data_IF_479220907262
#
_entry.id   IF_479220907262
#
_cell.length_a   1.000
_cell.length_b   1.000
_cell.length_c   1.000
_cell.angle_alpha   90.00
_cell.angle_beta   90.00
_cell.angle_gamma   90.00
#
_symmetry.space_group_name_H-M   'P 1'
#
loop_
_entity.id
_entity.type
_entity.pdbx_description
1 polymer ?
#
# COMPACT_ATOMS: atom_id res chain seq x y z
N UNK A 1 -22.20 -15.48 10.97
CA UNK A 1 -21.12 -15.36 10.69
C UNK A 1 -20.90 -13.59 10.84
N UNK A 2 -20.34 -12.79 11.90
CA UNK A 2 -20.44 -11.34 12.10
C UNK A 2 -19.49 -10.55 11.16
N UNK A 3 -19.99 -9.88 10.83
CA UNK A 3 -18.67 -8.74 9.74
C UNK A 3 -18.20 -7.79 10.36
N UNK A 4 -16.75 -8.52 10.60
CA UNK A 4 -15.88 -7.65 10.92
C UNK A 4 -15.62 -6.58 10.47
N UNK A 5 -16.02 -5.31 10.60
CA UNK A 5 -15.88 -4.11 9.68
C UNK A 5 -14.60 -3.84 9.96
N UNK A 6 -13.95 -3.31 9.19
CA UNK A 6 -13.13 -2.50 9.24
C UNK A 6 -13.07 -1.15 9.32
N UNK A 7 -12.97 0.05 10.19
CA UNK A 7 -13.06 1.29 9.77
C UNK A 7 -11.52 1.74 9.10
N UNK A 8 -11.54 2.07 7.70
CA UNK A 8 -10.63 2.57 6.98
C UNK A 8 -9.80 1.93 6.37
N UNK A 9 -8.35 1.72 5.36
CA UNK A 9 -7.29 1.32 5.24
C UNK A 9 -6.12 2.46 5.94
N UNK A 10 -6.67 3.12 7.08
CA UNK A 10 -6.12 3.82 7.74
C UNK A 10 -6.10 4.13 9.66
N UNK A 11 -5.84 2.35 9.85
CA UNK A 11 -5.26 1.86 11.65
C UNK A 11 -4.22 2.40 11.21
N UNK A 12 -3.73 2.82 12.09
CA UNK A 12 -2.41 2.88 12.80
C UNK A 12 -1.59 1.98 13.31
N UNK A 13 -2.46 0.79 13.02
CA UNK A 13 -1.96 -0.48 13.65
C UNK A 13 -1.95 -1.29 12.72
N UNK A 14 -1.12 -2.39 12.19
CA UNK A 14 -1.21 -3.79 11.87
C UNK A 14 -2.10 -4.36 12.93
N UNK A 15 -3.31 -5.18 12.33
CA UNK A 15 -4.20 -5.71 13.11
C UNK A 15 -4.31 -7.38 12.26
N UNK A 16 -5.01 -8.16 12.96
CA UNK A 16 -4.79 -9.92 12.09
C UNK A 16 -5.68 -9.99 11.02
N UNK A 17 -6.71 -8.67 10.07
CA UNK A 17 -6.75 -8.86 9.03
C UNK A 17 -5.18 -8.28 7.97
N UNK A 18 -4.98 -7.34 8.65
CA UNK A 18 -3.63 -7.46 7.67
C UNK A 18 -2.73 -8.02 7.87
N UNK A 19 -2.53 -9.11 8.58
CA UNK A 19 -1.44 -10.31 8.64
C UNK A 19 -1.96 -11.21 7.90
N UNK A 20 -3.30 -11.48 8.17
CA UNK A 20 -3.87 -12.98 7.74
C UNK A 20 -4.62 -12.80 6.18
N UNK A 21 -4.16 -11.60 5.55
CA UNK A 21 -4.70 -10.72 4.38
C UNK A 21 -4.09 -11.95 3.23
N UNK A 22 -4.59 -12.28 2.21
CA UNK A 22 -3.52 -13.45 1.06
C UNK A 22 -2.89 -12.00 0.31
N UNK A 23 -2.97 -10.93 0.85
CA UNK A 23 -2.07 -9.72 0.01
C UNK A 23 -1.14 -9.00 1.10
N UNK A 24 -1.13 -9.91 2.02
CA UNK A 24 0.35 -9.82 3.14
C UNK A 24 2.04 -10.96 2.62
N UNK A 25 2.80 -9.93 2.42
CA UNK A 25 3.95 -10.59 2.03
C UNK A 25 5.37 -10.38 3.38
N UNK A 26 5.16 -11.18 4.15
CA UNK A 26 6.69 -11.26 5.07
C UNK A 26 7.61 -11.01 4.65
N UNK A 27 8.19 -10.04 4.94
CA UNK A 27 9.94 -9.78 4.70
C UNK A 27 11.17 -10.47 5.13
N UNK A 28 11.74 -11.49 4.88
CA UNK A 28 12.92 -12.08 5.48
C UNK A 28 13.47 -10.37 5.96
N UNK A 29 13.82 -10.31 6.95
CA UNK A 29 15.17 -9.67 7.42
C UNK A 29 16.52 -9.87 7.10
N UNK A 30 17.67 -9.07 6.85
CA UNK A 30 18.64 -9.52 6.59
C UNK A 30 19.41 -8.56 7.62
N UNK A 31 20.86 -8.84 8.02
CA UNK A 31 21.83 -7.90 8.61
C UNK A 31 22.60 -7.11 7.44
N UNK A 32 22.14 -6.79 6.52
CA UNK A 32 22.46 -5.96 5.78
C UNK A 32 22.55 -4.66 5.88
N UNK A 33 23.72 -3.79 5.79
CA UNK A 33 23.56 -2.30 5.81
C UNK A 33 22.32 -1.50 5.14
N UNK A 34 21.44 -0.60 5.01
CA UNK A 34 20.85 0.24 4.42
C UNK A 34 21.59 0.27 3.38
N UNK A 35 21.36 0.31 1.97
CA UNK A 35 21.32 0.87 0.82
C UNK A 35 20.71 1.11 -0.08
N UNK A 36 20.68 1.86 -1.18
CA UNK A 36 19.91 2.37 -2.69
C UNK A 36 18.87 1.16 -2.79
N UNK A 37 19.49 -0.15 -2.82
CA UNK A 37 18.88 -1.31 -3.21
C UNK A 37 17.55 -1.50 -2.30
N UNK A 38 17.84 -1.64 -1.25
CA UNK A 38 17.27 -2.29 -0.59
C UNK A 38 16.31 -1.22 0.75
N UNK A 39 16.49 -0.25 0.98
CA UNK A 39 15.97 1.19 1.42
C UNK A 39 15.08 1.76 0.52
N UNK A 40 13.51 2.44 0.72
CA UNK A 40 12.46 2.97 0.29
C UNK A 40 12.51 4.14 0.95
N UNK A 41 12.99 5.52 0.21
CA UNK A 41 12.86 6.81 0.63
C UNK A 41 11.84 7.57 0.63
N UNK A 42 10.90 8.05 1.40
CA UNK A 42 9.57 8.84 1.25
C UNK A 42 9.55 9.65 2.32
N UNK A 43 8.73 10.77 1.55
CA UNK A 43 8.56 12.08 2.17
C UNK A 43 6.90 11.76 2.83
N UNK A 44 6.65 12.00 4.29
CA UNK A 44 5.65 12.11 5.29
C UNK A 44 5.12 13.23 6.02
N UNK A 45 4.03 13.48 6.55
CA UNK A 45 3.51 14.51 7.02
C UNK A 45 3.91 14.56 8.71
N UNK A 46 4.51 15.79 8.92
CA UNK A 46 4.79 15.13 10.36
C UNK A 46 3.92 15.10 11.93
N UNK A 47 2.95 14.93 11.39
CA UNK A 47 1.87 13.84 12.44
C UNK A 47 1.89 12.93 12.36
N UNK A 48 2.23 12.08 11.16
CA UNK A 48 2.42 10.36 11.26
C UNK A 48 3.97 10.09 11.60
N UNK A 49 4.60 11.25 11.02
CA UNK A 49 6.22 10.97 11.77
C UNK A 49 6.00 11.08 13.12
N UNK A 50 5.32 11.94 13.76
CA UNK A 50 5.32 11.85 15.31
C UNK A 50 4.80 10.35 16.04
N UNK A 51 3.35 9.88 15.32
CA UNK A 51 2.60 8.90 15.37
C UNK A 51 3.62 7.45 15.77
N UNK A 52 4.57 7.41 14.50
CA UNK A 52 5.43 6.09 14.37
C UNK A 52 6.58 6.35 15.21
N UNK A 53 6.75 7.43 15.64
CA UNK A 53 8.47 7.73 16.25
C UNK A 53 7.55 7.50 17.97
N UNK A 54 6.56 8.27 17.89
CA UNK A 54 5.57 7.72 19.35
C UNK A 54 4.77 6.32 19.83
N UNK A 55 5.14 5.50 18.93
CA UNK A 55 5.13 3.96 18.38
C UNK A 55 3.29 3.54 18.50
N UNK A 56 2.78 4.78 18.08
CA UNK A 56 1.23 4.95 17.82
C UNK A 56 0.72 4.44 16.22
N UNK A 57 1.23 4.42 15.70
CA UNK A 57 1.38 4.13 14.55
C UNK A 57 2.94 3.14 13.97
N UNK A 58 2.39 1.92 13.06
CA UNK A 58 3.27 0.94 12.78
C UNK A 58 3.26 0.12 11.83
N UNK A 59 2.65 1.12 10.89
CA UNK A 59 2.03 1.22 9.27
C UNK A 59 2.23 2.27 8.41
N UNK A 60 3.16 2.23 7.26
CA UNK A 60 3.10 3.41 6.14
C UNK A 60 2.18 2.86 5.17
N UNK A 61 1.24 3.94 4.97
CA UNK A 61 0.36 3.42 3.69
C UNK A 61 1.12 4.32 2.19
N UNK A 62 0.92 4.12 1.27
CA UNK A 62 1.03 4.56 -0.37
C UNK A 62 -0.02 4.10 -1.15
N UNK A 63 -0.85 5.07 -1.87
CA UNK A 63 -1.29 4.50 -3.33
C UNK A 63 -0.61 3.96 -4.65
N UNK A 64 -0.93 2.24 -4.86
CA UNK A 64 -0.60 2.14 -5.90
C UNK A 64 -0.85 2.72 -7.20
N UNK A 65 -0.33 3.45 -7.66
CA UNK A 65 -0.47 4.32 -9.19
C UNK A 65 0.22 4.18 -10.12
N UNK A 66 -0.03 4.12 -11.33
CA UNK A 66 0.70 3.99 -12.86
C UNK A 66 2.28 4.59 -12.09
N UNK A 67 2.05 5.43 -12.35
CA UNK A 67 3.20 6.47 -11.89
C UNK A 67 4.06 6.11 -10.62
N UNK A 68 3.64 5.52 -9.85
CA UNK A 68 4.40 5.18 -9.09
C UNK A 68 4.89 3.35 -8.64
N UNK A 69 4.10 2.65 -9.07
CA UNK A 69 3.78 1.23 -9.08
C UNK A 69 5.05 0.40 -9.09
N UNK A 70 5.70 1.31 -10.11
CA UNK A 70 7.60 0.12 -9.87
C UNK A 70 8.26 0.32 -9.14
N UNK A 71 7.95 1.61 -7.95
CA UNK A 71 8.58 2.11 -6.68
C UNK A 71 8.16 0.86 -5.71
N UNK A 72 6.84 0.45 -5.80
CA UNK A 72 6.35 -0.46 -4.80
C UNK A 72 6.01 -2.21 -5.42
N UNK A 73 6.07 -2.38 -6.23
CA UNK A 73 6.13 -3.76 -6.62
C UNK A 73 7.11 -4.81 -7.78
N UNK A 74 7.11 -5.82 -7.19
CA UNK A 74 8.23 -6.41 -8.04
C UNK A 74 7.24 -6.69 -9.53
N UNK A 75 7.97 -6.05 -10.90
CA UNK A 75 7.30 -6.17 -12.25
C UNK A 75 8.69 -6.35 -12.98
N UNK A 76 9.48 -7.05 -12.39
CA UNK A 76 11.00 -7.69 -13.08
C UNK A 76 10.49 -8.35 -14.08
N UNK A 77 10.68 -8.69 -15.17
CA UNK A 77 10.47 -9.80 -16.29
C UNK A 77 11.85 -10.78 -15.94
N UNK A 78 11.33 -12.22 -15.97
CA UNK A 78 12.12 -13.23 -15.75
C UNK A 78 12.59 -14.03 -17.24
N UNK A 79 13.02 -15.13 -17.08
CA UNK A 79 14.06 -15.67 -18.21
C UNK A 79 12.80 -15.92 -19.56
N UNK A 80 11.71 -16.35 -18.64
CA UNK A 80 10.56 -17.18 -19.67
C UNK A 80 9.79 -16.10 -19.75
N UNK A 81 10.16 -14.96 -20.11
CA UNK A 81 9.49 -13.65 -19.94
C UNK A 81 7.85 -13.53 -18.80
N UNK A 82 7.92 -13.89 -17.55
CA UNK A 82 7.17 -14.26 -17.00
C UNK A 82 7.20 -13.18 -15.79
N UNK A 83 6.66 -12.68 -14.63
CA UNK A 83 6.31 -11.89 -14.07
C UNK A 83 5.72 -12.55 -12.67
N UNK A 84 6.72 -12.38 -11.39
CA UNK A 84 6.18 -13.18 -9.77
C UNK A 84 4.53 -12.22 -10.10
N UNK A 85 4.07 -13.60 -9.71
CA UNK A 85 2.15 -12.69 -9.50
C UNK A 85 1.94 -13.37 -8.08
N UNK A 86 1.27 -12.68 -7.14
CA UNK A 86 0.48 -13.61 -6.02
C UNK A 86 0.03 -14.84 -6.05
N UNK A 87 0.89 -15.82 -5.46
CA UNK A 87 0.09 -16.98 -5.21
C UNK A 87 -1.21 -17.59 -4.78
N UNK A 88 -1.77 -16.79 -4.39
CA UNK A 88 -3.31 -16.50 -4.07
C UNK A 88 -4.16 -15.81 -5.17
N UNK A 89 -3.37 -15.61 -6.35
CA UNK A 89 -4.31 -14.93 -7.43
C UNK A 89 -5.12 -15.76 -7.98
N UNK A 90 -6.30 -16.04 -8.43
CA UNK A 90 -7.44 -16.92 -9.12
C UNK A 90 -6.67 -17.44 -10.21
N UNK A 91 -7.10 -19.10 -10.56
CA UNK A 91 -6.59 -19.18 -11.94
C UNK A 91 -7.27 -18.64 -13.50
N UNK A 92 -8.28 -17.86 -12.83
CA UNK A 92 -8.70 -16.65 -14.08
C UNK A 92 -8.37 -15.37 -13.72
N UNK A 93 -7.42 -15.03 -12.66
CA UNK A 93 -6.81 -13.78 -12.41
C UNK A 93 -6.58 -12.80 -13.91
N UNK A 94 -7.21 -11.83 -13.85
CA UNK A 94 -6.38 -10.99 -14.15
C UNK A 94 -5.33 -10.35 -13.67
N UNK A 95 -4.55 -9.77 -14.88
CA UNK A 95 -3.27 -8.94 -14.47
C UNK A 95 -3.33 -7.55 -14.59
N UNK A 96 -3.50 -6.27 -13.59
CA UNK A 96 -3.67 -5.09 -13.89
C UNK A 96 -3.87 -4.41 -12.63
N UNK A 97 -3.16 -3.29 -12.54
CA UNK A 97 -3.21 -2.70 -10.75
C UNK A 97 -4.28 -2.35 -10.25
N UNK A 98 -5.39 -2.01 -11.07
CA UNK A 98 -7.02 -1.66 -11.02
C UNK A 98 -7.77 -3.10 -10.71
N UNK A 99 -7.42 -4.60 -11.07
CA UNK A 99 -8.38 -5.19 -11.08
C UNK A 99 -8.56 -5.94 -9.47
N UNK A 100 -9.48 -6.03 -9.03
CA UNK A 100 -10.62 -6.45 -7.80
C UNK A 100 -9.73 -7.99 -7.65
N UNK A 101 -9.94 -9.11 -9.01
CA UNK A 101 -9.82 -10.19 -8.66
C UNK A 101 -10.12 -10.98 -7.37
N UNK A 102 -11.69 -11.01 -6.77
CA UNK A 102 -12.01 -11.13 -5.63
C UNK A 102 -11.34 -10.78 -4.33
N UNK A 103 -10.78 -9.85 -4.30
CA UNK A 103 -9.81 -8.78 -3.28
C UNK A 103 -8.34 -9.55 -3.55
N UNK A 104 -7.66 -10.35 -4.44
CA UNK A 104 -6.62 -10.52 -4.20
C UNK A 104 -5.86 -9.63 -5.35
N UNK A 105 -5.10 -9.14 -5.27
CA UNK A 105 -4.14 -8.13 -5.76
C UNK A 105 -2.82 -9.22 -6.57
N UNK A 106 -2.96 -8.72 -7.75
CA UNK A 106 -1.79 -9.52 -8.82
C UNK A 106 -0.59 -9.67 -8.58
N UNK A 107 0.07 -8.89 -8.00
CA UNK A 107 1.69 -8.30 -8.47
C UNK A 107 2.20 -8.73 -6.72
N UNK A 108 3.04 -9.25 -6.57
CA UNK A 108 3.85 -9.09 -5.04
C UNK A 108 4.70 -7.60 -5.19
N UNK A 109 4.60 -7.66 -3.92
CA UNK A 109 5.32 -6.40 -3.29
C UNK A 109 7.05 -6.07 -3.69
N UNK A 110 7.76 -5.69 -3.99
CA UNK A 110 8.93 -5.16 -4.18
C UNK A 110 9.66 -5.26 -2.27
N UNK A 111 10.51 -5.81 -2.08
CA UNK A 111 10.97 -6.16 -1.14
C UNK A 111 12.01 -5.04 -0.50
N UNK A 112 11.77 -4.13 0.56
CA UNK A 112 12.70 -3.40 1.47
C UNK A 112 13.05 -3.95 2.39
N UNK A 113 14.30 -3.95 3.22
CA UNK A 113 14.83 -3.97 4.35
C UNK A 113 14.72 -2.85 5.47
N UNK A 114 14.04 -1.30 4.86
CA UNK A 114 13.97 -0.35 5.54
C UNK A 114 13.17 0.73 4.60
N UNK A 115 12.65 1.50 5.46
CA UNK A 115 12.09 2.58 5.13
C UNK A 115 12.97 3.76 5.56
N UNK A 116 13.45 5.02 4.77
CA UNK A 116 13.77 6.32 5.35
C UNK A 116 12.94 7.04 5.31
N UNK A 117 12.29 7.64 6.32
CA UNK A 117 11.26 8.70 6.11
C UNK A 117 11.55 9.88 6.37
N UNK A 118 11.60 11.36 6.04
CA UNK A 118 11.76 12.14 6.01
C UNK A 118 10.49 13.25 6.32
N UNK A 119 10.38 14.34 7.12
CA UNK A 119 9.16 14.94 6.92
C UNK A 119 9.61 16.03 6.31
N UNK A 120 8.14 16.43 5.27
CA UNK A 120 8.22 17.20 4.52
C UNK A 120 9.23 17.80 3.74
N UNK A 121 9.37 18.88 2.77
CA UNK A 121 10.59 18.97 1.55
C UNK A 121 12.04 20.07 1.86
N UNK A 122 11.83 20.60 3.44
CA UNK A 122 12.77 21.47 4.11
C UNK A 122 14.14 20.68 4.43
N UNK A 123 15.13 21.10 3.72
CA UNK A 123 16.39 20.83 3.85
C UNK A 123 17.08 20.30 5.12
N UNK A 124 16.85 20.91 6.06
CA UNK A 124 16.76 20.63 7.25
C UNK A 124 15.38 20.17 8.42
N UNK A 125 15.26 18.85 8.45
CA UNK A 125 13.77 17.98 8.62
C UNK A 125 13.87 17.14 9.53
N UNK A 126 12.62 16.35 10.38
CA UNK A 126 12.98 15.11 11.17
C UNK A 126 12.99 13.56 10.47
N UNK A 127 13.74 12.96 9.95
CA UNK A 127 14.24 11.66 9.23
C UNK A 127 14.00 10.99 10.43
N UNK A 128 13.95 9.19 9.73
CA UNK A 128 14.00 8.46 10.81
C UNK A 128 14.04 6.96 9.52
N UNK A 129 15.19 6.07 9.55
CA UNK A 129 15.40 4.91 9.12
C UNK A 129 14.40 4.06 9.94
N UNK A 130 13.97 3.26 9.55
CA UNK A 130 13.12 1.96 9.88
C UNK A 130 13.16 0.67 9.38
N UNK A 131 13.45 -0.45 9.92
CA UNK A 131 13.22 -1.87 9.73
C UNK A 131 11.69 -2.07 8.97
N UNK A 132 11.65 -2.36 8.23
CA UNK A 132 10.29 -3.21 7.65
C UNK A 132 10.27 -4.79 7.46
N UNK A 133 8.75 -5.30 8.25
CA UNK A 133 8.68 -6.38 8.37
C UNK A 133 8.04 -7.19 7.18
N UNK A 134 7.56 -6.45 6.28
CA UNK A 134 6.35 -7.05 5.49
C UNK A 134 5.65 -5.63 5.06
N UNK A 135 4.52 -6.52 4.08
CA UNK A 135 3.63 -5.11 3.05
C UNK A 135 2.41 -5.79 2.92
N UNK A 136 1.52 -5.56 3.00
CA UNK A 136 0.01 -5.78 2.59
C UNK A 136 -0.35 -4.58 1.77
N UNK A 137 -0.89 -5.25 0.14
CA UNK A 137 -1.71 -4.60 -0.06
C UNK A 137 -3.05 -4.85 0.12
N UNK A 138 -3.76 -3.81 -0.12
CA UNK A 138 -5.54 -3.67 0.47
C UNK A 138 -6.00 -3.11 -0.76
N UNK A 139 -7.35 -3.39 -0.90
CA UNK A 139 -8.38 -2.19 -1.86
C UNK A 139 -8.60 -0.92 -1.07
N UNK A 140 -8.78 0.01 -1.81
CA UNK A 140 -9.26 1.20 -1.16
C UNK A 140 -10.58 1.02 -0.45
N UNK A 141 -10.73 1.46 0.57
CA UNK A 141 -12.08 1.87 1.39
C UNK A 141 -12.41 2.71 1.53
N UNK A 142 -14.19 3.07 1.15
CA UNK A 142 -15.12 4.45 1.40
C UNK A 142 -15.34 4.61 3.37
N UNK A 143 -15.20 5.76 3.56
CA UNK A 143 -15.32 6.36 5.11
C UNK A 143 -16.17 5.28 5.95
N UNK A 144 -17.06 4.65 4.88
CA UNK A 144 -18.75 3.70 5.81
C UNK A 144 -17.83 2.38 5.26
N UNK A 145 -17.12 1.98 5.31
CA UNK A 145 -15.48 0.67 5.42
C UNK A 145 -16.23 -0.45 4.18
N UNK A 146 -16.79 0.06 3.50
CA UNK A 146 -17.30 -0.62 1.42
C UNK A 146 -15.87 -0.46 1.29
N UNK A 147 -16.02 -1.45 0.24
CA UNK A 147 -14.40 -1.55 -0.72
C UNK A 147 -14.80 -0.34 -1.92
N UNK A 148 -14.59 0.03 -2.52
CA UNK A 148 -14.59 1.44 -3.44
C UNK A 148 -14.45 0.32 -4.64
N UNK A 149 -15.67 -0.50 -5.55
CA UNK A 149 -15.37 -0.97 -6.42
C UNK A 149 -15.79 -0.32 -7.75
N UNK A 150 -15.32 -0.14 -9.03
CA UNK A 150 -15.55 0.30 -10.53
C UNK A 150 -15.89 -0.52 -11.64
N UNK A 151 -16.20 -0.43 -12.57
CA UNK A 151 -15.78 -0.66 -13.78
C UNK A 151 -15.17 0.37 -15.13
N UNK A 152 -14.69 -0.13 -15.80
CA UNK A 152 -14.49 0.42 -16.85
C UNK A 152 -15.38 1.44 -17.73
N UNK A 153 -16.27 2.17 -17.16
CA UNK A 153 -17.52 2.52 -17.44
C UNK A 153 -17.13 4.40 -18.04
N UNK A 154 -17.53 4.70 -19.27
CA UNK A 154 -17.24 6.19 -19.41
C UNK A 154 -18.15 7.22 -18.36
N UNK A 155 -17.91 8.23 -18.06
CA UNK A 155 -17.98 8.70 -17.02
C UNK A 155 -18.37 10.12 -17.91
N UNK A 156 -19.94 10.70 -18.11
CA UNK A 156 -19.76 12.32 -18.70
C UNK A 156 -19.51 12.91 -17.92
N UNK A 157 -18.25 14.23 -17.87
CA UNK A 157 -18.14 14.81 -17.34
C UNK A 157 -17.43 14.78 -16.37
N UNK A 158 -16.91 13.77 -15.79
CA UNK A 158 -15.69 13.43 -15.30
C UNK A 158 -14.66 14.43 -14.62
N UNK A 159 -14.21 15.75 -15.81
CA UNK A 159 -13.39 16.24 -16.13
C UNK A 159 -13.90 18.07 -15.10
N UNK A 160 -14.94 18.00 -14.57
CA UNK A 160 -15.54 18.85 -13.95
C UNK A 160 -15.64 18.57 -12.24
N UNK A 161 -15.97 17.19 -12.01
CA UNK A 161 -16.43 16.52 -11.52
C UNK A 161 -15.46 16.98 -10.19
N UNK A 162 -15.89 16.57 -8.72
CA UNK A 162 -14.96 16.78 -7.52
C UNK A 162 -14.66 15.25 -7.18
N UNK A 163 -13.62 14.72 -6.61
CA UNK A 163 -13.03 13.68 -6.02
C UNK A 163 -14.48 12.96 -5.61
N UNK A 164 -14.65 13.54 -4.80
CA UNK A 164 -16.44 12.79 -4.00
C UNK A 164 -17.50 12.96 -5.01
N UNK A 165 -17.83 13.49 -5.61
CA UNK A 165 -18.82 13.25 -6.87
C UNK A 165 -18.45 12.24 -7.69
N UNK A 166 -17.02 12.30 -8.11
CA UNK A 166 -16.65 11.00 -8.77
C UNK A 166 -16.50 9.95 -8.35
N UNK A 167 -16.22 9.64 -7.27
CA UNK A 167 -16.36 8.33 -6.81
C UNK A 167 -17.91 7.85 -6.12
N UNK A 168 -18.33 8.94 -5.58
CA UNK A 168 -19.96 8.67 -5.66
C UNK A 168 -20.80 7.89 -6.81
N UNK A 169 -20.42 8.74 -7.94
CA UNK A 169 -20.82 8.37 -9.23
C UNK A 169 -20.26 7.09 -10.29
N UNK A 170 -19.29 6.86 -9.91
CA UNK A 170 -18.35 5.48 -10.78
C UNK A 170 -18.38 4.54 -9.32
N UNK A 171 -19.03 4.36 -8.25
CA UNK A 171 -19.24 3.41 -7.73
C UNK A 171 -20.07 2.24 -8.21
N UNK A 172 -19.75 0.74 -8.02
CA UNK A 172 -20.55 -0.38 -8.34
C UNK A 172 -20.35 -1.12 -7.08
N UNK A 173 -21.10 -1.74 -6.72
CA UNK A 173 -21.25 -2.56 -5.50
C UNK A 173 -20.26 -4.02 -6.04
N UNK A 174 -20.78 -4.46 -7.07
CA UNK A 174 -20.20 -5.64 -7.63
C UNK A 174 -19.01 -5.58 -9.07
N UNK A 175 -18.28 -4.03 -8.94
CA UNK A 175 -17.14 -3.46 -10.00
C UNK A 175 -16.33 -4.46 -9.90
N UNK A 176 -15.35 -4.76 -11.05
CA UNK A 176 -14.56 -5.15 -11.36
C UNK A 176 -12.95 -4.78 -11.45
N UNK A 177 -13.23 -3.38 -10.47
CA UNK A 177 -11.91 -2.71 -11.18
C UNK A 177 -11.82 -2.10 -9.08
N UNK A 178 -10.99 -2.35 -8.62
CA UNK A 178 -10.55 -1.27 -7.43
C UNK A 178 -8.91 -0.43 -7.71
N UNK A 179 -9.42 0.54 -7.04
CA UNK A 179 -7.83 1.25 -6.39
C UNK A 179 -7.05 0.56 -5.04
N UNK A 180 -5.68 0.77 -5.27
CA UNK A 180 -5.01 -0.09 -4.40
C UNK A 180 -4.29 0.32 -3.45
N UNK A 181 -3.90 -0.25 -2.36
CA UNK A 181 -2.94 0.95 -1.49
C UNK A 181 -1.92 0.23 -0.78
N UNK A 182 -0.91 -0.11 -0.80
CA UNK A 182 0.53 -0.85 0.19
C UNK A 182 0.44 -0.28 1.28
N UNK A 183 0.47 -1.29 2.43
CA UNK A 183 1.15 -0.53 3.68
C UNK A 183 1.95 -1.80 4.09
N UNK A 184 2.77 -1.04 4.54
CA UNK A 184 4.48 -0.92 5.00
C UNK A 184 4.39 -1.46 6.35
N UNK A 185 5.00 -2.82 7.14
CA UNK A 185 5.05 -2.77 8.25
C UNK A 185 5.50 -2.57 8.70
N UNK A 186 5.73 -1.72 9.79
CA UNK A 186 6.98 -0.90 10.22
C UNK A 186 7.52 -2.08 11.41
N UNK A 187 8.61 -2.16 11.31
CA UNK A 187 9.17 -2.89 12.72
C UNK A 187 10.11 -1.49 13.86
N UNK A 188 11.39 -2.22 14.08
CA UNK A 188 12.35 -0.81 14.59
C UNK A 188 12.85 0.49 14.17
N UNK A 189 12.75 1.18 14.71
CA UNK A 189 13.72 2.51 14.64
C UNK A 189 15.38 2.30 14.59
N UNK A 190 15.93 2.63 13.35
CA UNK A 190 16.84 2.49 13.35
C UNK A 190 17.69 3.35 13.65
N UNK A 191 17.22 3.92 13.29
CA UNK A 191 18.22 5.60 12.97
C UNK A 191 16.74 6.60 13.41
N UNK A 192 17.05 7.62 14.47
CA UNK A 192 16.23 9.14 14.29
C UNK A 192 17.14 10.22 14.56
N UNK A 193 16.55 11.53 13.75
CA UNK A 193 16.98 12.55 13.09
C UNK A 193 16.57 13.67 13.64
N UNK A 194 15.99 14.30 14.84
CA UNK A 194 14.70 15.26 14.96
C UNK A 194 15.95 16.60 14.85
N UNK A 195 15.28 17.47 14.60
CA UNK A 195 15.99 19.02 13.72
C UNK A 195 14.78 19.65 14.81
#
# INVERSE_FOLDING_TARGET
>A
MENIVHHNPNTNVVDELFLNSPNYFKFEQTEEHPKKENTLYLTIKQKWFDEIVAGRKNVEYRDIKETTMKKYLDLTVRGDNTILVNEHLPVDGLLGIFEYNNGIFCYVPRIYQYLNLAVGYKKDRDTALIRVKGACIMPYRLEDGRIYRFNDEMIEGVETMSQGEFIKTSYRENGELCYWTIGYQLGEIVELDKK
#
